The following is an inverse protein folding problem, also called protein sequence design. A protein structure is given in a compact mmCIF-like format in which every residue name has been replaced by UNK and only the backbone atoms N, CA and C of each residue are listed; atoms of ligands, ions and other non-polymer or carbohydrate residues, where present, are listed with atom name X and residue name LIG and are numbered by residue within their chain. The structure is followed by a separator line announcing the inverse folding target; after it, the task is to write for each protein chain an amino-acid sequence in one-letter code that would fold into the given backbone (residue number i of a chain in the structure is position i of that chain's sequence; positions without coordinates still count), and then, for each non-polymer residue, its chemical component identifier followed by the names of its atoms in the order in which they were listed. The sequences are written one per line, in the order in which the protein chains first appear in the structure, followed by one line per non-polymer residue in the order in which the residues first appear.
data_IF_363106935047
#
_entry.id   IF_363106935047
#
_cell.length_a   1.000
_cell.length_b   1.000
_cell.length_c   1.000
_cell.angle_alpha   90.00
_cell.angle_beta   90.00
_cell.angle_gamma   90.00
#
_symmetry.space_group_name_H-M   'P 1'
#
loop_
_entity.id
_entity.type
_entity.pdbx_description
1 polymer ?
#
# COMPACT_ATOMS: atom_id res chain seq x y z
N UNK A 1 -25.29 -43.26 -18.81
CA UNK A 1 -24.15 -42.72 -19.18
C UNK A 1 -23.96 -40.66 -18.89
N UNK A 2 -25.19 -40.27 -19.36
CA UNK A 2 -24.79 -38.98 -19.27
C UNK A 2 -24.80 -37.89 -18.20
N UNK A 3 -25.48 -38.29 -16.84
CA UNK A 3 -25.02 -37.92 -15.77
C UNK A 3 -23.55 -37.59 -15.04
N UNK A 4 -23.13 -38.62 -15.31
CA UNK A 4 -21.52 -39.00 -15.09
C UNK A 4 -20.85 -37.25 -15.32
N UNK A 5 -20.81 -37.30 -16.72
CA UNK A 5 -20.47 -36.50 -17.69
C UNK A 5 -20.60 -34.98 -17.13
N UNK A 6 -21.89 -34.82 -16.81
CA UNK A 6 -22.10 -33.49 -16.10
C UNK A 6 -21.92 -32.92 -14.98
N UNK A 7 -21.84 -33.91 -14.28
CA UNK A 7 -21.12 -34.15 -12.60
C UNK A 7 -19.64 -33.55 -12.78
N UNK A 8 -18.64 -34.09 -13.99
CA UNK A 8 -17.84 -33.43 -14.00
C UNK A 8 -17.56 -32.20 -14.81
N UNK A 9 -18.46 -32.06 -15.79
CA UNK A 9 -18.62 -30.46 -16.39
C UNK A 9 -19.06 -28.98 -14.90
N UNK A 10 -19.51 -29.68 -14.28
CA UNK A 10 -20.24 -29.36 -13.05
C UNK A 10 -18.58 -28.87 -12.35
N UNK A 11 -18.33 -29.89 -11.79
CA UNK A 11 -17.32 -29.90 -10.80
C UNK A 11 -15.82 -28.72 -11.46
N UNK A 12 -15.41 -29.06 -12.94
CA UNK A 12 -14.49 -27.96 -13.68
C UNK A 12 -15.30 -26.67 -13.39
N UNK A 13 -16.20 -26.56 -14.08
CA UNK A 13 -16.79 -24.95 -13.75
C UNK A 13 -16.60 -24.52 -13.06
N UNK A 14 -16.95 -25.34 -11.41
CA UNK A 14 -16.74 -24.75 -10.13
C UNK A 14 -15.26 -24.37 -9.27
N UNK A 15 -14.77 -25.40 -10.03
CA UNK A 15 -13.00 -25.14 -9.76
C UNK A 15 -12.60 -23.92 -10.84
N UNK A 16 -13.20 -23.42 -11.87
CA UNK A 16 -12.40 -22.14 -12.45
C UNK A 16 -13.11 -21.29 -12.25
N UNK A 17 -14.26 -21.31 -11.71
CA UNK A 17 -14.82 -20.32 -10.90
C UNK A 17 -14.43 -19.73 -10.10
N UNK A 18 -13.79 -20.55 -8.66
CA UNK A 18 -13.21 -20.26 -7.44
C UNK A 18 -11.37 -20.09 -8.35
N UNK A 19 -11.00 -20.57 -8.54
CA UNK A 19 -9.92 -20.09 -9.65
C UNK A 19 -9.62 -18.30 -9.94
N UNK A 20 -10.13 -18.04 -10.70
CA UNK A 20 -10.82 -17.14 -11.28
C UNK A 20 -11.09 -16.29 -10.49
N UNK A 21 -12.05 -16.15 -9.01
CA UNK A 21 -12.36 -15.23 -8.00
C UNK A 21 -11.80 -15.64 -7.25
N UNK A 22 -10.23 -16.15 -7.14
CA UNK A 22 -9.78 -16.53 -5.83
C UNK A 22 -9.15 -15.31 -4.60
N UNK A 23 -8.92 -14.12 -5.62
CA UNK A 23 -8.50 -12.99 -4.67
C UNK A 23 -9.53 -12.44 -4.39
N UNK A 24 -11.04 -12.50 -3.86
CA UNK A 24 -12.35 -11.90 -3.70
C UNK A 24 -12.68 -13.29 -2.49
N UNK A 25 -12.30 -14.33 -2.71
CA UNK A 25 -12.48 -15.74 -1.95
C UNK A 25 -11.58 -15.37 -0.28
N UNK A 26 -10.19 -15.03 -0.87
CA UNK A 26 -9.12 -14.98 0.06
C UNK A 26 -9.55 -13.60 1.01
N UNK A 27 -10.38 -12.94 0.71
CA UNK A 27 -10.56 -11.54 1.49
C UNK A 27 -12.13 -11.64 2.48
N UNK A 28 -12.66 -13.15 2.12
CA UNK A 28 -13.74 -13.25 2.88
C UNK A 28 -13.07 -14.33 4.20
N UNK A 29 -11.89 -14.91 3.69
CA UNK A 29 -11.31 -16.02 4.88
C UNK A 29 -9.98 -15.08 5.76
N UNK A 30 -9.75 -13.88 5.48
CA UNK A 30 -8.59 -12.80 5.87
C UNK A 30 -9.03 -11.32 6.01
N UNK A 31 -10.11 -11.14 6.78
CA UNK A 31 -10.75 -9.72 6.64
C UNK A 31 -9.57 -9.13 7.84
N UNK A 32 -8.56 -9.34 8.38
CA UNK A 32 -7.66 -8.67 9.11
C UNK A 32 -6.86 -7.76 9.03
N UNK A 33 -6.38 -8.44 7.49
CA UNK A 33 -5.17 -7.77 6.48
C UNK A 33 -5.57 -6.73 6.02
N UNK A 34 -6.85 -6.23 5.53
CA UNK A 34 -7.71 -4.90 5.11
C UNK A 34 -7.35 -3.84 6.03
N UNK A 35 -6.57 -3.24 6.02
CA UNK A 35 -6.46 -1.34 6.52
C UNK A 35 -7.99 -1.23 6.61
N UNK A 36 -8.91 -0.65 7.47
CA UNK A 36 -9.82 -0.06 7.85
C UNK A 36 -9.69 1.12 6.46
N UNK A 37 -11.13 1.71 5.53
CA UNK A 37 -11.17 2.66 5.22
C UNK A 37 -11.02 3.39 5.91
N UNK A 38 -11.04 4.13 6.90
CA UNK A 38 -11.19 4.68 8.35
C UNK A 38 -10.33 4.99 8.71
N UNK A 39 -9.44 4.03 9.26
CA UNK A 39 -7.86 3.67 9.29
C UNK A 39 -7.01 4.76 8.72
N UNK A 40 -6.86 4.28 7.45
CA UNK A 40 -6.40 5.12 6.12
C UNK A 40 -6.85 6.48 5.91
N UNK A 41 -7.76 6.74 5.97
CA UNK A 41 -8.22 8.65 6.15
C UNK A 41 -7.98 9.16 7.04
N UNK A 42 -7.46 8.78 9.03
CA UNK A 42 -6.83 9.36 10.08
C UNK A 42 -5.30 9.27 9.72
N UNK A 43 -4.73 8.59 9.55
CA UNK A 43 -3.37 8.50 9.49
C UNK A 43 -2.62 9.67 9.59
N UNK A 44 -1.88 9.42 9.82
CA UNK A 44 -1.01 11.23 9.55
C UNK A 44 0.38 10.23 8.56
N UNK A 45 0.39 10.58 7.82
CA UNK A 45 1.47 10.42 6.91
C UNK A 45 2.24 11.58 6.34
N UNK A 46 3.73 11.75 6.45
CA UNK A 46 4.24 12.39 5.73
C UNK A 46 5.35 11.71 4.84
N UNK A 47 5.70 12.50 3.93
CA UNK A 47 6.43 11.95 2.69
C UNK A 47 7.44 13.18 2.43
N UNK A 48 8.98 12.69 2.67
CA UNK A 48 9.88 13.50 2.22
C UNK A 48 10.72 12.95 1.56
N UNK A 49 10.56 13.85 0.32
CA UNK A 49 10.99 13.91 -0.82
C UNK A 49 11.61 14.55 -2.00
N UNK A 50 11.60 14.39 -3.21
CA UNK A 50 12.39 15.28 -4.23
C UNK A 50 11.24 14.81 -5.81
N UNK A 51 11.67 16.22 -6.52
CA UNK A 51 10.27 15.82 -7.78
C UNK A 51 10.83 14.86 -8.50
N UNK A 52 12.63 14.86 -8.60
CA UNK A 52 13.02 14.16 -9.71
C UNK A 52 12.97 12.45 -9.50
N UNK A 53 13.35 12.24 -8.42
CA UNK A 53 13.46 11.12 -7.87
C UNK A 53 12.08 9.94 -8.00
N UNK A 54 12.67 8.79 -9.02
CA UNK A 54 11.36 7.78 -9.27
C UNK A 54 10.90 6.84 -8.20
N UNK A 55 11.66 6.63 -6.92
CA UNK A 55 10.93 6.17 -6.20
C UNK A 55 10.02 7.00 -4.81
N UNK A 56 10.35 8.24 -4.87
CA UNK A 56 9.32 9.07 -4.74
C UNK A 56 8.01 9.60 -5.41
N UNK A 57 8.27 9.37 -6.55
CA UNK A 57 6.50 8.93 -7.79
C UNK A 57 6.16 8.09 -7.72
N UNK A 58 7.04 6.24 -7.13
CA UNK A 58 6.24 5.05 -7.29
C UNK A 58 5.59 5.59 -5.75
N UNK A 59 6.05 6.23 -4.85
CA UNK A 59 5.36 6.26 -3.31
C UNK A 59 4.18 7.47 -3.58
N UNK A 60 4.18 8.53 -3.79
CA UNK A 60 2.92 9.21 -4.44
C UNK A 60 1.73 8.81 -5.22
N UNK A 61 2.42 7.66 -6.06
CA UNK A 61 0.96 7.10 -6.78
C UNK A 61 0.41 5.69 -5.87
N UNK A 62 1.27 5.27 -5.33
CA UNK A 62 0.89 4.36 -4.14
C UNK A 62 0.09 4.61 -3.39
N UNK A 63 0.39 6.20 -2.73
CA UNK A 63 -0.50 6.75 -1.38
C UNK A 63 -1.43 7.01 -2.53
N UNK A 64 -1.73 7.86 -3.39
CA UNK A 64 -3.18 8.54 -4.33
C UNK A 64 -4.20 6.79 -4.38
N UNK A 65 -3.55 5.96 -5.26
CA UNK A 65 -4.12 4.68 -5.30
C UNK A 65 -4.48 4.00 -4.38
N UNK A 66 -4.41 3.82 -3.20
CA UNK A 66 -4.72 3.44 -2.05
C UNK A 66 -5.46 4.97 -0.94
N UNK A 67 -5.90 5.90 -1.70
CA UNK A 67 -6.58 6.37 -1.23
C UNK A 67 -5.74 7.08 0.48
N UNK A 68 -4.75 7.44 0.74
CA UNK A 68 -4.16 7.39 2.14
C UNK A 68 -3.99 9.10 1.71
N UNK A 69 -3.82 9.79 2.55
CA UNK A 69 -3.86 11.08 2.30
C UNK A 69 -2.36 11.76 2.69
N UNK A 70 -1.63 12.21 2.25
CA UNK A 70 -0.27 12.88 2.97
C UNK A 70 -0.02 13.93 2.92
N UNK A 71 1.09 14.67 3.42
CA UNK A 71 1.96 15.95 2.83
C UNK A 71 3.22 15.63 2.86
N UNK A 72 3.80 16.18 1.66
CA UNK A 72 4.80 16.12 0.80
C UNK A 72 5.95 17.36 1.24
N UNK A 73 6.16 16.90 1.52
CA UNK A 73 7.66 17.75 1.74
C UNK A 73 8.60 17.53 0.33
N UNK A 74 9.05 18.14 -0.09
CA UNK A 74 10.37 18.60 -0.97
C UNK A 74 11.68 18.88 -0.45
N UNK A 75 12.65 18.22 0.20
CA UNK A 75 13.67 18.50 1.11
C UNK A 75 14.44 19.26 0.18
N UNK A 76 14.91 19.85 -1.23
CA UNK A 76 15.49 20.80 -2.04
C UNK A 76 15.09 22.04 -2.25
N UNK A 77 13.60 22.08 -1.54
CA UNK A 77 13.06 23.11 -2.00
C UNK A 77 12.82 23.99 -0.59
N UNK A 78 12.61 22.95 0.49
CA UNK A 78 12.26 24.13 2.22
C UNK A 78 13.13 23.39 2.65
N UNK A 79 13.96 24.40 3.42
CA UNK A 79 14.61 24.29 3.89
C UNK A 79 14.87 23.85 5.94
N UNK A 80 13.86 23.78 5.80
CA UNK A 80 12.78 23.31 7.24
C UNK A 80 12.53 21.80 7.19
N UNK A 81 11.92 21.49 5.72
CA UNK A 81 11.91 20.26 5.55
C UNK A 81 13.37 19.46 5.38
N UNK A 82 14.17 19.89 4.77
CA UNK A 82 15.78 19.83 4.92
C UNK A 82 15.97 18.97 6.63
N UNK A 83 16.24 20.19 7.30
CA UNK A 83 16.56 20.06 8.74
C UNK A 83 15.66 18.79 8.86
N UNK A 84 14.28 18.70 8.73
CA UNK A 84 13.81 17.25 9.41
C UNK A 84 14.06 16.31 8.86
N UNK A 85 14.34 16.20 7.91
CA UNK A 85 14.71 14.78 6.86
C UNK A 85 16.12 14.50 7.82
N UNK A 86 17.29 15.87 7.91
CA UNK A 86 18.00 14.79 8.62
C UNK A 86 18.36 14.58 9.73
N UNK A 87 17.25 15.17 10.69
CA UNK A 87 16.70 14.69 11.83
C UNK A 87 16.38 13.74 11.92
N UNK A 88 15.98 13.05 11.07
CA UNK A 88 15.36 11.63 10.53
C UNK A 88 16.67 10.48 10.26
N UNK A 89 17.48 11.42 10.72
CA UNK A 89 19.33 10.42 10.06
C UNK A 89 19.02 10.19 8.33
N UNK A 90 18.39 11.30 7.73
CA UNK A 90 18.53 11.15 6.05
C UNK A 90 19.29 10.01 5.37
N UNK A 91 20.12 10.00 4.58
CA UNK A 91 20.85 8.99 3.86
C UNK A 91 19.99 8.21 2.49
N UNK A 92 18.93 8.34 2.46
CA UNK A 92 18.28 8.10 1.19
C UNK A 92 16.94 8.91 1.12
N UNK A 93 16.04 8.63 -0.24
CA UNK A 93 14.74 9.25 -0.66
C UNK A 93 13.73 8.27 -1.10
N UNK A 94 12.53 8.00 -0.68
CA UNK A 94 11.72 8.87 -0.03
C UNK A 94 12.16 8.17 1.17
N UNK A 95 11.87 9.11 2.31
CA UNK A 95 11.49 8.68 3.65
C UNK A 95 10.22 8.89 4.16
N UNK A 96 9.63 7.79 4.51
CA UNK A 96 8.26 8.32 4.89
C UNK A 96 7.62 7.90 6.28
N UNK A 97 7.37 9.25 7.06
CA UNK A 97 6.44 8.97 8.47
C UNK A 97 4.97 8.63 8.79
N UNK A 98 4.99 7.47 8.82
CA UNK A 98 3.47 7.04 9.08
C UNK A 98 3.03 6.56 10.47
N UNK A 99 2.57 7.41 11.05
CA UNK A 99 2.08 7.51 12.46
C UNK A 99 3.54 7.59 13.43
N UNK A 100 4.65 7.97 13.33
CA UNK A 100 5.76 8.24 13.69
C UNK A 100 6.06 6.43 13.44
N UNK A 101 6.10 5.74 12.66
CA UNK A 101 6.57 4.87 12.13
C UNK A 101 7.55 4.95 10.77
N UNK A 102 8.91 5.07 10.65
CA UNK A 102 9.86 5.90 9.98
C UNK A 102 10.50 4.42 8.64
N UNK A 103 9.72 4.46 7.29
CA UNK A 103 10.16 3.89 6.41
C UNK A 103 10.85 4.71 5.48
N UNK A 104 12.05 3.70 4.92
CA UNK A 104 12.87 3.70 3.92
C UNK A 104 12.68 3.81 2.57
N UNK A 105 12.92 4.26 1.87
CA UNK A 105 12.43 4.05 0.49
C UNK A 105 11.11 3.40 -0.17
N UNK A 106 10.98 3.20 -1.39
CA UNK A 106 9.85 2.43 -1.61
C UNK A 106 9.29 0.92 -0.69
N UNK A 107 8.80 0.92 0.56
CA UNK A 107 7.90 0.30 0.77
C UNK A 107 5.98 0.02 1.02
N UNK A 108 5.66 -0.35 -0.12
CA UNK A 108 4.18 -0.59 -0.20
C UNK A 108 3.22 -1.28 1.44
N UNK A 109 4.15 -2.35 1.30
CA UNK A 109 3.78 -3.16 2.57
C UNK A 109 4.06 -2.79 4.13
N UNK A 110 5.28 -2.37 4.32
CA UNK A 110 5.49 -1.62 5.40
C UNK A 110 4.90 -0.55 5.33
N UNK A 111 4.86 0.66 4.50
CA UNK A 111 3.10 1.54 4.43
C UNK A 111 2.15 1.03 5.21
N UNK A 112 1.35 -0.02 4.25
CA UNK A 112 0.17 -0.34 4.85
C UNK A 112 0.22 -1.38 6.42
N UNK A 113 1.59 -1.63 6.97
CA UNK A 113 1.16 -2.36 8.19
C UNK A 113 1.84 -1.19 8.96
N UNK A 114 1.78 0.05 8.47
CA UNK A 114 2.45 1.12 9.77
C UNK A 114 0.81 2.01 9.55
N UNK A 115 -0.34 1.93 8.83
CA UNK A 115 -1.61 2.29 9.25
C UNK A 115 -2.59 1.98 10.06
N UNK A 116 -1.66 0.25 10.76
CA UNK A 116 -2.51 -0.13 11.68
C UNK A 116 -2.91 0.47 12.88
#
# INVERSE_FOLDING_TARGET
MLGGVLKKFLLILLVVVVYQNWGKIERVFNPSQVVPAQTQAQANVVLYATEWCGYCKLTRRFLDQKGIPYKEFDIEKDAVARKDYQALGGGGIPIIDVNGTLIRGYDPDAILAALK
#
